data_IF_948422141316
#
_entry.id   IF_948422141316
#
_cell.length_a   1.000
_cell.length_b   1.000
_cell.length_c   1.000
_cell.angle_alpha   90.00
_cell.angle_beta   90.00
_cell.angle_gamma   90.00
#
_symmetry.space_group_name_H-M   'P 1'
#
loop_
_entity.id
_entity.type
_entity.pdbx_description
1 polymer ?
#
# COMPACT_ATOMS: atom_id res chain seq x y z
N UNK A 1 -4.16 -2.29 -56.46
CA UNK A 1 -3.20 -2.32 -55.14
C UNK A 1 -3.88 -1.37 -53.97
N UNK A 2 -5.02 -0.62 -54.66
CA UNK A 2 -5.91 0.33 -53.42
C UNK A 2 -6.37 -0.72 -52.35
N UNK A 3 -6.64 -2.43 -52.68
CA UNK A 3 -7.60 -3.29 -51.86
C UNK A 3 -6.77 -3.33 -50.74
N UNK A 4 -5.44 -3.90 -50.80
CA UNK A 4 -4.48 -4.37 -50.32
C UNK A 4 -3.83 -3.39 -48.76
N UNK A 5 -4.41 -2.06 -49.50
CA UNK A 5 -4.06 -0.79 -48.38
C UNK A 5 -5.39 -0.75 -47.25
N UNK A 6 -6.57 -0.75 -48.08
CA UNK A 6 -7.86 -1.19 -47.32
C UNK A 6 -7.42 -1.86 -46.00
N UNK A 7 -7.13 -3.41 -46.60
CA UNK A 7 -7.23 -4.44 -45.72
C UNK A 7 -6.03 -4.19 -44.76
N UNK A 8 -4.92 -3.69 -45.05
CA UNK A 8 -3.89 -3.10 -43.93
C UNK A 8 -4.64 -2.26 -42.99
N UNK A 9 -4.77 -1.37 -43.56
CA UNK A 9 -5.54 -0.16 -42.74
C UNK A 9 -6.28 -0.48 -41.50
N UNK A 10 -7.41 -1.56 -42.35
CA UNK A 10 -8.62 -2.24 -41.15
C UNK A 10 -7.98 -3.19 -40.06
N UNK A 11 -6.28 -3.96 -40.50
CA UNK A 11 -5.82 -4.82 -39.87
C UNK A 11 -5.73 -3.79 -38.39
N UNK A 12 -4.75 -2.83 -38.78
CA UNK A 12 -4.46 -1.85 -37.89
C UNK A 12 -5.11 -1.35 -37.63
N UNK A 13 -6.03 -1.04 -37.14
CA UNK A 13 -7.46 -0.53 -36.64
C UNK A 13 -8.24 -1.69 -35.50
N UNK A 14 -7.78 -3.09 -36.09
CA UNK A 14 -8.58 -4.21 -35.57
C UNK A 14 -7.26 -4.17 -34.12
N UNK A 15 -6.06 -4.38 -34.69
CA UNK A 15 -5.15 -4.39 -33.73
C UNK A 15 -5.67 -3.49 -32.08
N UNK A 16 -5.33 -2.14 -32.83
CA UNK A 16 -5.78 -0.94 -31.87
C UNK A 16 -7.32 -1.19 -30.94
N UNK A 17 -7.59 -1.57 -31.48
CA UNK A 17 -9.15 -1.89 -31.02
C UNK A 17 -9.28 -2.92 -29.83
N UNK A 18 -7.96 -4.40 -30.47
CA UNK A 18 -8.26 -5.34 -29.13
C UNK A 18 -7.36 -5.05 -28.61
N UNK A 19 -6.40 -4.23 -28.34
CA UNK A 19 -5.70 -3.53 -27.30
C UNK A 19 -6.56 -2.93 -26.01
N UNK A 20 -7.49 -2.01 -26.75
CA UNK A 20 -8.21 -1.32 -25.73
C UNK A 20 -9.44 -2.60 -24.68
N UNK A 21 -9.97 -3.57 -25.28
CA UNK A 21 -10.68 -4.29 -24.65
C UNK A 21 -10.22 -5.65 -23.34
N UNK A 22 -8.54 -5.63 -23.19
CA UNK A 22 -8.30 -6.35 -22.74
C UNK A 22 -7.31 -5.88 -21.71
N UNK A 23 -7.94 -5.13 -20.51
CA UNK A 23 -7.43 -4.61 -18.90
C UNK A 23 -7.71 -5.16 -17.88
N UNK A 24 -7.29 -6.20 -17.21
CA UNK A 24 -7.88 -6.76 -16.24
C UNK A 24 -8.11 -5.70 -14.97
N UNK A 25 -9.30 -6.32 -14.24
CA UNK A 25 -9.39 -4.66 -13.01
C UNK A 25 -8.24 -5.07 -12.06
N UNK A 26 -7.09 -5.69 -12.19
CA UNK A 26 -6.02 -5.81 -11.34
C UNK A 26 -4.64 -4.66 -11.82
N UNK A 27 -5.26 -4.49 -13.14
CA UNK A 27 -4.10 -3.45 -12.83
C UNK A 27 -4.65 -2.25 -13.88
N UNK A 28 -5.37 -1.13 -13.17
CA UNK A 28 -5.58 -0.03 -13.82
C UNK A 28 -4.92 0.76 -13.30
N UNK A 29 -4.15 1.62 -14.68
CA UNK A 29 -3.19 2.39 -14.85
C UNK A 29 -4.04 3.92 -14.44
N UNK A 30 -3.27 4.44 -13.45
CA UNK A 30 -4.02 5.41 -13.20
C UNK A 30 -3.32 6.72 -12.76
N UNK A 31 -3.80 8.09 -13.87
CA UNK A 31 -3.39 8.96 -13.91
C UNK A 31 -3.01 9.73 -12.97
N UNK A 32 -1.35 10.28 -13.01
CA UNK A 32 -0.85 10.97 -10.82
C UNK A 32 -1.74 12.29 -10.66
N UNK A 33 -2.28 12.95 -11.52
CA UNK A 33 -2.99 14.20 -11.58
C UNK A 33 -4.32 13.76 -10.34
N UNK A 34 -4.75 12.84 -10.84
CA UNK A 34 -6.38 12.38 -9.87
C UNK A 34 -5.87 12.02 -8.79
N UNK A 35 -4.35 10.86 -8.43
CA UNK A 35 -4.22 10.96 -7.29
C UNK A 35 -3.79 11.57 -6.02
N UNK A 36 -2.78 12.33 -6.76
CA UNK A 36 -1.78 13.73 -6.13
C UNK A 36 -2.86 14.34 -5.23
N UNK A 37 -3.57 15.03 -5.99
CA UNK A 37 -4.71 15.52 -5.24
C UNK A 37 -5.53 15.08 -3.98
N UNK A 38 -5.85 14.36 -3.94
CA UNK A 38 -6.87 13.52 -3.42
C UNK A 38 -5.99 12.47 -1.79
N UNK A 39 -4.77 12.44 -2.22
CA UNK A 39 -3.94 12.07 -1.11
C UNK A 39 -3.47 12.94 -0.52
N UNK A 40 -3.36 14.32 -0.82
CA UNK A 40 -2.71 15.39 0.03
C UNK A 40 -3.29 15.73 0.93
N UNK A 41 -5.01 15.69 0.65
CA UNK A 41 -6.30 16.05 1.33
C UNK A 41 -6.39 14.91 2.25
N UNK A 42 -6.28 13.53 1.82
CA UNK A 42 -6.12 12.75 3.16
C UNK A 42 -4.80 12.76 4.07
N UNK A 43 -3.69 12.62 3.60
CA UNK A 43 -2.15 12.79 4.43
C UNK A 43 -2.68 14.49 5.36
N UNK A 44 -3.78 14.99 4.92
CA UNK A 44 -3.30 16.40 5.65
C UNK A 44 -4.51 16.08 7.01
N UNK A 45 -5.62 15.35 6.88
CA UNK A 45 -6.22 14.38 8.03
C UNK A 45 -5.31 14.18 9.21
N UNK A 46 -4.79 15.08 10.00
CA UNK A 46 -3.71 14.63 10.87
C UNK A 46 -4.72 13.54 11.76
N UNK A 47 -4.12 12.55 11.61
CA UNK A 47 -4.60 11.55 13.26
C UNK A 47 -4.24 11.79 14.17
N UNK A 48 -4.90 12.73 15.00
CA UNK A 48 -4.59 12.72 16.43
C UNK A 48 -4.24 11.48 17.43
N UNK A 49 -2.98 11.30 16.47
CA UNK A 49 -2.32 10.38 17.48
C UNK A 49 -1.98 10.82 18.69
N UNK A 50 -1.95 10.41 19.67
CA UNK A 50 -1.51 10.62 21.17
C UNK A 50 -0.30 10.71 21.30
N UNK A 51 0.61 11.27 21.55
CA UNK A 51 2.42 12.03 22.00
C UNK A 51 2.91 10.27 22.29
N UNK A 52 4.15 9.98 21.63
CA UNK A 52 4.83 9.00 21.68
C UNK A 52 3.93 7.74 22.13
N UNK A 53 2.68 7.25 21.29
CA UNK A 53 1.65 6.31 21.83
C UNK A 53 2.63 5.24 21.80
N UNK A 54 3.81 4.77 20.48
CA UNK A 54 4.26 3.93 20.30
C UNK A 54 5.68 3.36 21.41
N UNK A 55 5.67 4.71 23.01
CA UNK A 55 6.50 4.04 23.88
C UNK A 55 5.55 3.88 24.98
N UNK A 56 4.55 4.22 24.79
CA UNK A 56 4.13 4.40 26.52
C UNK A 56 2.81 3.27 26.12
N UNK A 57 2.36 2.68 25.16
CA UNK A 57 2.02 1.56 25.10
C UNK A 57 2.45 0.32 25.70
N UNK A 58 1.34 -0.68 26.37
CA UNK A 58 2.22 -2.04 27.55
C UNK A 58 2.52 -3.15 26.07
N UNK A 59 2.18 -2.66 25.18
CA UNK A 59 2.66 -3.33 23.63
C UNK A 59 3.87 -2.50 23.01
N UNK A 60 5.04 -1.92 22.89
CA UNK A 60 5.80 -1.18 22.79
C UNK A 60 6.13 -1.45 21.11
N UNK A 61 6.30 -0.49 20.42
CA UNK A 61 7.09 -1.14 18.83
C UNK A 61 8.13 0.38 18.18
N UNK A 62 8.66 0.19 17.89
CA UNK A 62 9.66 1.41 17.28
C UNK A 62 9.15 1.16 15.58
N UNK A 63 9.36 2.44 14.64
CA UNK A 63 9.05 2.66 13.86
C UNK A 63 10.18 2.39 12.70
N UNK A 64 10.21 1.37 11.67
CA UNK A 64 10.99 1.25 10.62
C UNK A 64 10.87 1.94 9.14
N UNK A 65 11.79 2.52 8.76
CA UNK A 65 11.18 3.04 7.28
C UNK A 65 11.44 2.11 5.96
N UNK A 66 10.15 1.64 5.40
CA UNK A 66 10.32 0.97 4.09
C UNK A 66 10.10 1.61 2.98
N UNK A 67 11.27 2.11 2.42
CA UNK A 67 11.44 2.81 1.44
C UNK A 67 11.69 2.27 0.04
N UNK A 68 10.79 2.58 -0.49
CA UNK A 68 10.77 2.25 -2.45
C UNK A 68 10.46 3.36 -2.80
N UNK A 69 11.18 3.54 -3.82
CA UNK A 69 11.53 5.07 -4.89
C UNK A 69 10.71 4.26 -5.98
N UNK A 70 9.74 3.49 -6.21
CA UNK A 70 9.43 3.39 -7.15
C UNK A 70 7.63 3.58 -6.57
N UNK A 71 7.55 3.93 -5.58
CA UNK A 71 6.14 3.94 -4.99
C UNK A 71 6.02 5.26 -4.58
N UNK A 72 4.62 5.54 -4.23
CA UNK A 72 3.71 6.68 -3.40
C UNK A 72 2.93 6.16 -2.64
N UNK A 73 3.05 6.49 -1.21
CA UNK A 73 4.41 7.46 -0.75
C UNK A 73 5.75 6.26 -0.67
N UNK A 74 6.66 7.28 -1.04
CA UNK A 74 8.24 6.84 -1.02
C UNK A 74 8.51 6.06 0.22
N UNK A 75 7.93 7.09 1.52
CA UNK A 75 8.65 6.75 3.07
C UNK A 75 6.96 5.91 3.57
N UNK A 76 7.48 4.85 4.25
CA UNK A 76 6.58 4.54 5.15
C UNK A 76 7.09 3.71 5.97
N UNK A 77 6.35 4.23 7.21
CA UNK A 77 7.39 4.24 8.66
C UNK A 77 6.02 3.14 9.24
N UNK A 78 6.50 1.85 9.31
CA UNK A 78 6.26 0.74 9.86
C UNK A 78 6.40 0.00 11.59
N UNK A 79 5.48 -0.03 12.00
CA UNK A 79 5.54 -0.54 13.49
C UNK A 79 6.40 -2.01 13.50
N UNK A 80 7.62 -1.51 14.12
CA UNK A 80 8.31 -2.88 14.44
C UNK A 80 7.95 -3.53 15.94
N UNK A 81 7.20 -4.66 16.58
CA UNK A 81 7.22 -4.96 17.83
C UNK A 81 8.13 -5.30 18.73
N UNK A 82 8.15 -4.90 20.13
CA UNK A 82 9.28 -5.36 21.01
C UNK A 82 8.77 -6.24 21.37
N UNK A 83 9.97 -7.59 21.48
CA UNK A 83 9.53 -8.85 22.43
C UNK A 83 8.16 -9.29 22.16
N UNK A 84 7.86 -10.94 21.84
CA UNK A 84 6.49 -11.19 21.41
C UNK A 84 6.10 -11.77 22.52
N UNK A 85 6.75 -11.68 24.01
CA UNK A 85 6.39 -12.79 25.30
C UNK A 85 5.76 -11.64 26.36
N UNK A 86 6.28 -10.25 26.85
CA UNK A 86 5.62 -9.37 27.67
C UNK A 86 5.23 -8.10 27.51
N UNK A 87 4.03 -7.86 27.71
CA UNK A 87 3.34 -6.73 27.55
C UNK A 87 3.90 -6.14 28.94
N UNK A 88 4.79 -4.91 28.74
CA UNK A 88 5.31 -3.91 29.39
C UNK A 88 4.37 -3.40 31.16
N UNK A 89 4.98 -3.28 32.04
CA UNK A 89 3.86 -2.84 33.60
C UNK A 89 3.03 -3.71 33.79
N UNK A 90 2.84 -5.04 33.26
CA UNK A 90 2.22 -6.07 34.06
C UNK A 90 3.19 -7.43 35.28
N UNK A 91 2.38 -7.19 35.91
CA UNK A 91 3.52 -8.30 37.39
C UNK A 91 3.28 -10.11 36.81
N UNK A 92 2.34 -9.71 35.84
CA UNK A 92 2.03 -11.31 35.09
C UNK A 92 1.87 -11.30 34.12
N UNK A 93 3.29 -11.30 33.19
CA UNK A 93 3.53 -11.60 31.61
C UNK A 93 3.16 -12.71 30.91
N UNK A 94 2.95 -13.93 32.14
CA UNK A 94 2.90 -15.42 31.74
C UNK A 94 1.35 -15.13 30.94
N UNK A 95 1.48 -15.71 29.91
CA UNK A 95 -0.17 -15.75 28.93
C UNK A 95 -0.33 -14.95 28.06
N UNK A 96 0.58 -13.61 28.21
CA UNK A 96 0.43 -12.28 27.17
C UNK A 96 1.32 -12.76 25.98
N UNK A 97 0.78 -12.07 24.73
CA UNK A 97 1.56 -12.02 23.61
C UNK A 97 1.39 -10.42 23.35
N UNK A 98 2.30 -10.14 22.46
CA UNK A 98 2.68 -8.94 21.70
C UNK A 98 2.41 -8.98 20.23
N UNK A 99 1.07 -8.81 19.70
CA UNK A 99 0.40 -8.60 18.06
C UNK A 99 0.73 -7.31 17.37
N UNK A 100 1.29 -7.91 16.30
CA UNK A 100 1.59 -6.48 15.21
C UNK A 100 -0.04 -6.73 14.37
N UNK A 101 -0.29 -5.26 14.49
CA UNK A 101 -1.51 -4.70 13.77
C UNK A 101 -1.11 -3.97 12.65
N UNK A 102 -1.51 -5.03 10.96
CA UNK A 102 -1.19 -4.67 10.04
C UNK A 102 -2.84 -4.43 9.07
N UNK A 103 -2.56 -3.00 8.68
CA UNK A 103 -3.75 -2.36 7.34
C UNK A 103 -3.27 -3.14 5.84
N UNK A 104 -4.32 -3.40 5.39
CA UNK A 104 -4.18 -3.09 3.93
C UNK A 104 -4.23 -1.83 3.76
N UNK A 105 -3.58 -0.81 2.59
CA UNK A 105 -3.29 0.35 1.86
C UNK A 105 -2.89 0.26 1.24
N UNK A 106 -3.69 1.10 0.26
CA UNK A 106 -3.38 1.28 -0.86
C UNK A 106 -1.99 2.35 -1.39
N UNK A 107 -1.22 2.11 -2.29
CA UNK A 107 -0.08 2.27 -2.72
C UNK A 107 0.11 2.53 -4.08
N UNK A 108 0.73 3.33 -4.89
CA UNK A 108 0.80 3.76 -5.95
C UNK A 108 2.72 3.17 -6.53
N UNK A 109 1.97 2.80 -7.54
CA UNK A 109 3.62 1.77 -7.85
C UNK A 109 4.11 2.26 -9.38
N UNK A 110 4.83 2.33 -9.20
CA UNK A 110 5.29 2.80 -11.10
C UNK A 110 5.61 1.66 -11.87
N UNK A 111 4.74 2.28 -12.88
CA UNK A 111 4.18 0.52 -13.92
C UNK A 111 4.70 1.22 -15.41
N UNK A 112 5.68 0.69 -16.08
CA UNK A 112 6.21 1.09 -17.47
C UNK A 112 4.81 0.92 -18.81
N UNK A 113 4.23 0.06 -18.14
CA UNK A 113 3.40 -0.64 -19.09
C UNK A 113 2.05 0.28 -19.49
N UNK A 114 2.00 0.93 -18.43
CA UNK A 114 0.91 2.30 -18.13
C UNK A 114 1.51 3.76 -19.14
N UNK A 115 1.96 3.52 -19.41
CA UNK A 115 2.88 4.52 -20.45
C UNK A 115 2.46 4.49 -21.90
N UNK A 116 1.64 5.83 -22.44
CA UNK A 116 1.97 6.95 -22.32
C UNK A 116 1.08 7.70 -21.45
N UNK A 117 0.00 7.30 -21.23
CA UNK A 117 -1.14 7.99 -20.45
C UNK A 117 -0.90 8.19 -19.02
N UNK A 118 -0.46 7.02 -18.03
CA UNK A 118 -0.33 6.86 -17.09
C UNK A 118 1.35 6.44 -16.70
N UNK A 119 2.04 6.62 -15.56
CA UNK A 119 3.24 5.72 -14.93
C UNK A 119 2.96 5.56 -13.94
N UNK A 120 2.11 5.26 -12.99
CA UNK A 120 1.38 4.30 -11.77
C UNK A 120 0.66 3.53 -12.36
N UNK A 121 0.23 2.04 -11.10
CA UNK A 121 -0.70 1.29 -10.86
C UNK A 121 -1.08 1.38 -9.87
N UNK A 122 -2.19 0.95 -9.54
CA UNK A 122 -3.11 1.38 -7.95
C UNK A 122 -2.26 -0.27 -7.42
N UNK A 123 -1.77 -0.16 -6.65
CA UNK A 123 -1.40 -1.46 -5.71
C UNK A 123 -1.67 -1.53 -3.97
N UNK A 124 -1.65 -2.71 -3.32
CA UNK A 124 -2.00 -2.77 -2.19
C UNK A 124 -1.11 -3.12 -1.04
N UNK A 125 -0.55 -2.85 -0.10
CA UNK A 125 0.74 -3.41 0.61
C UNK A 125 -0.23 -3.90 2.02
N UNK A 126 0.20 -4.46 2.76
CA UNK A 126 0.62 -4.69 4.52
C UNK A 126 0.77 -4.23 5.00
N UNK A 127 0.85 -3.50 5.80
CA UNK A 127 1.61 -2.21 6.42
C UNK A 127 1.13 -2.07 8.18
N UNK A 128 1.84 -2.15 8.89
CA UNK A 128 2.15 -2.91 10.39
C UNK A 128 2.01 -1.19 11.00
N UNK A 129 1.20 -0.85 11.71
CA UNK A 129 0.85 0.64 12.04
C UNK A 129 0.81 0.57 13.36
N UNK A 130 0.44 -0.45 14.36
CA UNK A 130 0.91 -0.75 15.65
C UNK A 130 1.04 -2.27 16.11
N UNK A 131 1.41 -2.48 17.55
CA UNK A 131 1.18 -3.08 18.28
C UNK A 131 -0.09 -3.77 19.36
N UNK A 132 -0.04 -4.25 19.49
CA UNK A 132 -1.36 -4.65 20.63
C UNK A 132 -0.80 -5.80 21.59
N UNK A 133 -1.17 -5.82 23.12
CA UNK A 133 -1.14 -6.75 23.73
C UNK A 133 -2.49 -7.93 23.79
N UNK A 134 -2.25 -9.05 23.64
CA UNK A 134 -3.15 -9.93 24.04
C UNK A 134 -2.88 -11.38 24.82
N UNK A 135 -4.56 -11.73 25.04
CA UNK A 135 -3.97 -12.79 25.78
C UNK A 135 -4.09 -14.11 24.62
N UNK A 136 -2.31 -14.54 25.40
CA UNK A 136 -2.08 -15.70 24.06
C UNK A 136 -2.74 -16.78 23.97
N UNK A 137 -2.83 -17.87 23.23
CA UNK A 137 -4.05 -19.00 22.54
C UNK A 137 -4.08 -20.04 23.38
N UNK A 138 -2.83 -20.23 24.22
CA UNK A 138 -3.29 -21.33 25.39
C UNK A 138 -2.81 -20.55 26.68
N UNK A 139 -4.08 -21.04 27.55
CA UNK A 139 -4.74 -22.13 27.78
C UNK A 139 -5.95 -22.09 27.29
#
# INVERSE_FOLDING_TARGET
MEQFQLLRVFLLCLIALHRCLAMPLGSQCVEESFCTYSLQDYYSQLVNLPSRINERSIATWSYVENIDLNRVPQVIHEASCHTSHSCRGLDNAYGLETIPVSLRMPVLKKNPSCFPTASYSLEFEFITVACICAISRQN
#
